data_IF_960508841264
#
_entry.id   IF_960508841264
#
_cell.length_a   1.000
_cell.length_b   1.000
_cell.length_c   1.000
_cell.angle_alpha   90.00
_cell.angle_beta   90.00
_cell.angle_gamma   90.00
#
_symmetry.space_group_name_H-M   'P 1'
#
loop_
_entity.id
_entity.type
_entity.pdbx_description
1 polymer ?
#
# COMPACT_ATOMS: atom_id res chain seq x y z
N UNK A 1 -29.23 -11.61 -12.06
CA UNK A 1 -29.28 -12.19 -10.93
C UNK A 1 -28.36 -12.60 -9.43
N UNK A 2 -27.50 -13.32 -10.64
CA UNK A 2 -26.51 -13.99 -10.17
C UNK A 2 -25.12 -12.73 -9.90
N UNK A 3 -25.03 -11.43 -10.62
CA UNK A 3 -24.20 -10.70 -10.12
C UNK A 3 -24.64 -10.03 -9.36
N UNK A 4 -26.24 -9.88 -8.62
CA UNK A 4 -26.37 -9.04 -7.22
C UNK A 4 -26.08 -9.77 -6.50
N UNK A 5 -26.16 -10.90 -6.11
CA UNK A 5 -25.76 -11.96 -5.16
C UNK A 5 -24.86 -12.25 -4.87
N UNK A 6 -23.89 -12.23 -5.69
CA UNK A 6 -22.37 -12.33 -5.95
C UNK A 6 -21.80 -10.70 -5.18
N UNK A 7 -22.67 -9.82 -5.22
CA UNK A 7 -22.43 -8.48 -4.92
C UNK A 7 -22.91 -8.76 -3.25
N UNK A 8 -24.11 -9.16 -3.29
CA UNK A 8 -24.46 -9.70 -1.58
C UNK A 8 -23.76 -10.06 -0.40
N UNK A 9 -23.32 -11.33 -1.05
CA UNK A 9 -22.12 -11.82 -0.84
C UNK A 9 -20.56 -11.44 -0.11
N UNK A 10 -19.93 -10.24 -1.08
CA UNK A 10 -18.85 -9.46 -1.15
C UNK A 10 -19.45 -8.41 -0.30
N UNK A 11 -20.87 -7.72 -0.06
CA UNK A 11 -21.27 -7.15 1.42
C UNK A 11 -21.17 -7.84 2.74
N UNK A 12 -21.36 -9.40 2.39
CA UNK A 12 -21.47 -9.99 3.82
C UNK A 12 -19.98 -9.94 4.53
N UNK A 13 -19.36 -10.33 3.43
CA UNK A 13 -18.28 -10.35 3.32
C UNK A 13 -17.14 -9.17 4.46
N UNK A 14 -17.75 -7.93 3.55
CA UNK A 14 -16.95 -6.68 4.19
C UNK A 14 -17.73 -6.91 5.51
N UNK A 15 -18.82 -6.90 5.96
CA UNK A 15 -19.79 -6.71 7.21
C UNK A 15 -19.34 -7.72 7.98
N UNK A 16 -18.92 -8.38 7.93
CA UNK A 16 -17.96 -9.58 8.96
C UNK A 16 -16.82 -8.64 9.31
N UNK A 17 -16.14 -8.59 8.16
CA UNK A 17 -14.56 -8.20 8.78
C UNK A 17 -13.92 -6.73 9.08
N UNK A 18 -15.60 -5.85 8.77
CA UNK A 18 -15.78 -5.00 9.71
C UNK A 18 -16.25 -5.04 11.11
N UNK A 19 -16.39 -5.96 11.44
CA UNK A 19 -16.95 -6.06 13.09
C UNK A 19 -15.32 -6.15 13.76
N UNK A 20 -15.26 -5.52 14.89
CA UNK A 20 -14.16 -5.35 15.39
C UNK A 20 -13.70 -6.53 16.51
N UNK A 21 -14.81 -7.40 16.54
CA UNK A 21 -14.03 -8.76 17.80
C UNK A 21 -13.62 -9.90 16.50
N UNK A 22 -13.59 -9.40 15.25
CA UNK A 22 -12.89 -10.67 13.97
C UNK A 22 -11.84 -10.13 13.89
N UNK A 23 -11.16 -10.99 14.21
CA UNK A 23 -9.52 -11.17 13.93
C UNK A 23 -9.24 -11.37 12.46
N UNK A 24 -8.04 -11.48 11.90
CA UNK A 24 -7.73 -12.07 10.87
C UNK A 24 -7.24 -13.43 10.29
N UNK A 25 -6.80 -13.87 11.40
CA UNK A 25 -6.94 -15.00 11.91
C UNK A 25 -8.44 -16.20 11.82
N UNK A 26 -9.29 -15.89 12.16
CA UNK A 26 -10.76 -16.13 12.21
C UNK A 26 -10.94 -16.15 10.27
N UNK A 27 -10.64 -17.48 10.05
CA UNK A 27 -10.47 -17.77 8.80
C UNK A 27 -12.14 -18.77 8.49
N UNK A 28 -12.62 -18.90 9.87
CA UNK A 28 -14.23 -19.56 9.78
C UNK A 28 -15.12 -18.76 9.65
N UNK A 29 -14.65 -17.38 9.76
CA UNK A 29 -15.58 -16.38 9.85
C UNK A 29 -15.30 -15.19 8.39
N UNK A 30 -14.20 -15.38 7.79
CA UNK A 30 -13.91 -15.11 6.81
C UNK A 30 -13.76 -15.28 5.57
N UNK A 31 -14.32 -16.62 5.40
CA UNK A 31 -14.38 -17.72 4.64
C UNK A 31 -15.55 -18.42 4.53
N UNK A 32 -16.72 -18.06 3.44
CA UNK A 32 -18.19 -18.44 3.95
C UNK A 32 -18.17 -19.07 2.76
N UNK A 33 -19.23 -20.38 2.49
CA UNK A 33 -19.75 -20.82 1.64
C UNK A 33 -20.97 -21.39 2.08
N UNK A 34 -22.31 -20.91 1.02
CA UNK A 34 -23.51 -20.80 1.30
C UNK A 34 -24.45 -22.34 0.40
N UNK A 35 -25.13 -22.65 0.51
CA UNK A 35 -26.28 -23.52 -0.27
C UNK A 35 -26.61 -22.43 -1.40
N UNK A 36 -26.48 -23.07 -2.40
CA UNK A 36 -26.97 -22.62 -3.98
C UNK A 36 -25.73 -21.90 -4.38
N UNK A 37 -24.58 -22.79 -4.33
CA UNK A 37 -23.20 -22.36 -5.11
C UNK A 37 -22.92 -20.83 -4.75
N UNK A 38 -23.10 -20.05 -3.09
CA UNK A 38 -22.89 -18.70 -3.40
C UNK A 38 -22.04 -18.54 -2.13
N UNK A 39 -21.03 -17.49 -1.94
CA UNK A 39 -20.19 -17.55 -0.82
C UNK A 39 -19.02 -16.21 -0.99
N UNK A 40 -18.60 -15.75 0.61
CA UNK A 40 -17.15 -15.21 0.26
C UNK A 40 -15.94 -15.54 0.81
N UNK A 41 -15.11 -14.56 0.56
CA UNK A 41 -13.73 -15.07 0.90
C UNK A 41 -13.60 -13.01 1.43
N UNK A 42 -13.13 -13.31 2.50
CA UNK A 42 -12.31 -11.91 3.38
C UNK A 42 -11.36 -11.89 3.61
N UNK A 43 -10.48 -10.61 3.35
CA UNK A 43 -9.40 -10.53 3.94
C UNK A 43 -9.28 -9.09 4.56
N UNK A 44 -8.74 -9.16 6.06
CA UNK A 44 -7.73 -7.75 7.19
C UNK A 44 -6.80 -7.80 7.11
N UNK A 45 -6.23 -6.65 6.64
CA UNK A 45 -5.01 -6.26 6.21
C UNK A 45 -4.46 -4.93 6.73
N UNK A 46 -3.27 -4.48 7.94
CA UNK A 46 -2.77 -3.16 7.33
C UNK A 46 -2.63 -2.54 6.41
N UNK A 47 -2.94 -1.15 6.37
CA UNK A 47 -2.59 -0.24 5.15
C UNK A 47 -1.13 0.05 4.98
N UNK A 48 -0.56 0.16 6.34
CA UNK A 48 0.82 0.45 6.83
C UNK A 48 1.41 -0.70 6.89
N UNK A 49 1.22 -1.62 5.93
CA UNK A 49 1.80 -2.88 4.94
C UNK A 49 2.56 -1.94 3.98
N UNK A 50 2.06 -0.43 3.44
CA UNK A 50 2.20 -0.16 2.13
C UNK A 50 3.27 1.15 2.03
N UNK A 51 4.34 1.22 1.45
CA UNK A 51 4.52 3.03 1.37
C UNK A 51 3.79 3.91 1.23
N UNK A 52 3.17 4.70 1.98
CA UNK A 52 2.33 6.19 1.83
C UNK A 52 3.28 7.18 0.34
N UNK A 53 2.95 7.15 -0.40
CA UNK A 53 3.46 7.61 -1.94
C UNK A 53 3.38 9.07 -1.55
N UNK A 54 2.28 10.22 -0.76
CA UNK A 54 2.20 11.63 -0.82
C UNK A 54 3.53 11.68 0.57
N UNK A 55 3.19 10.87 1.39
CA UNK A 55 4.72 10.63 2.57
C UNK A 55 5.94 11.15 1.85
N UNK A 56 6.31 10.05 0.79
CA UNK A 56 7.30 9.94 0.16
C UNK A 56 7.65 11.02 -0.48
N UNK A 57 6.81 11.86 -1.13
CA UNK A 57 7.35 12.40 -2.14
C UNK A 57 7.13 14.18 -1.63
N UNK A 58 6.56 14.54 -0.77
CA UNK A 58 6.29 15.59 0.27
C UNK A 58 7.03 16.06 1.76
N UNK A 59 8.27 14.75 1.72
CA UNK A 59 8.95 14.93 3.38
C UNK A 59 10.39 15.50 2.37
N UNK A 60 10.12 16.68 2.37
CA UNK A 60 11.31 17.77 1.94
C UNK A 60 11.90 18.12 2.85
N UNK A 61 13.21 17.79 2.65
CA UNK A 61 14.40 18.65 3.38
C UNK A 61 15.29 19.74 2.42
N UNK A 62 15.62 20.41 3.15
CA UNK A 62 16.66 21.84 2.26
C UNK A 62 18.34 21.03 2.10
N UNK A 63 17.87 20.38 0.74
CA UNK A 63 19.17 19.14 0.43
C UNK A 63 18.82 17.69 -0.31
N UNK A 64 20.05 16.76 -0.43
CA UNK A 64 19.66 15.66 -1.13
C UNK A 64 18.24 15.15 -0.45
N UNK A 65 17.12 14.50 -1.07
CA UNK A 65 15.77 14.17 -0.77
C UNK A 65 16.18 12.57 -1.04
N UNK A 66 16.11 11.81 0.60
CA UNK A 66 16.50 10.30 0.56
C UNK A 66 15.58 9.85 0.06
N UNK A 67 14.58 10.12 0.15
CA UNK A 67 12.90 9.39 -0.28
C UNK A 67 12.53 9.76 -1.74
N UNK A 68 13.18 10.14 -2.29
CA UNK A 68 13.92 10.15 -3.62
C UNK A 68 14.28 9.33 -4.72
N UNK A 69 15.54 8.64 -4.16
CA UNK A 69 16.73 8.06 -4.15
C UNK A 69 16.11 6.47 -3.56
N UNK A 70 15.22 6.57 -2.45
CA UNK A 70 14.70 5.02 -2.32
C UNK A 70 13.44 4.76 -3.39
N UNK A 71 12.92 5.42 -4.19
CA UNK A 71 11.47 5.49 -5.01
C UNK A 71 12.30 5.07 -6.46
N UNK A 72 13.39 5.75 -6.75
CA UNK A 72 14.76 5.66 -7.84
C UNK A 72 14.63 4.23 -7.82
N UNK A 73 15.66 3.89 -6.56
CA UNK A 73 16.06 2.56 -6.81
C UNK A 73 15.54 1.45 -6.23
N UNK A 74 13.78 1.42 -6.02
CA UNK A 74 12.84 0.84 -6.28
C UNK A 74 12.53 0.45 -7.26
N UNK A 75 12.70 1.38 -8.53
CA UNK A 75 12.00 1.54 -9.91
C UNK A 75 12.87 0.34 -10.78
N UNK A 76 14.22 0.66 -10.63
CA UNK A 76 15.32 0.12 -10.97
C UNK A 76 15.61 -1.20 -10.40
N UNK A 77 14.97 -1.53 -9.29
CA UNK A 77 15.06 -3.13 -9.08
C UNK A 77 14.13 -3.63 -9.39
N UNK A 78 12.72 -2.97 -9.73
CA UNK A 78 11.18 -3.64 -10.46
C UNK A 78 11.92 -3.56 -12.08
N UNK A 79 13.09 -3.54 -12.82
CA UNK A 79 13.62 -3.76 -13.90
C UNK A 79 13.61 -2.55 -14.37
N UNK A 80 13.09 -1.26 -14.44
CA UNK A 80 13.53 0.21 -15.70
C UNK A 80 14.73 0.88 -15.12
N UNK A 81 15.39 1.45 -16.72
CA UNK A 81 16.61 1.73 -16.66
C UNK A 81 16.93 2.80 -15.96
N UNK A 82 17.75 3.25 -14.89
CA UNK A 82 18.43 4.09 -13.82
C UNK A 82 17.98 5.78 -14.57
N UNK A 83 18.43 5.77 -15.69
CA UNK A 83 18.08 7.39 -16.56
C UNK A 83 15.72 7.52 -16.08
N UNK A 84 15.49 6.12 -16.61
CA UNK A 84 13.82 6.20 -16.76
C UNK A 84 13.45 6.39 -15.29
N UNK A 85 14.10 5.60 -14.41
CA UNK A 85 13.70 4.92 -13.36
C UNK A 85 13.35 6.77 -12.66
N UNK A 86 14.60 8.00 -12.67
CA UNK A 86 14.92 9.18 -12.08
C UNK A 86 13.62 9.82 -13.08
N UNK A 87 13.39 9.46 -14.28
CA UNK A 87 12.48 10.52 -14.88
C UNK A 87 11.09 10.71 -14.28
N UNK A 88 11.24 9.24 -13.96
CA UNK A 88 9.26 8.66 -13.26
C UNK A 88 9.20 9.57 -11.83
N UNK A 89 10.28 9.38 -11.22
CA UNK A 89 10.68 10.00 -9.80
C UNK A 89 10.12 11.50 -10.04
N UNK A 90 11.15 11.99 -10.30
CA UNK A 90 11.11 13.53 -11.06
C UNK A 90 9.56 14.22 -11.37
N UNK A 91 8.74 13.64 -12.29
CA UNK A 91 7.49 13.59 -12.57
C UNK A 91 6.58 13.63 -11.57
N UNK A 92 7.07 12.46 -10.55
CA UNK A 92 5.69 12.02 -9.49
C UNK A 92 6.03 13.44 -8.50
N UNK A 93 7.25 14.17 -8.23
CA UNK A 93 7.11 15.24 -7.82
C UNK A 93 6.50 16.35 -8.06
N UNK A 94 6.85 16.79 -9.43
CA UNK A 94 6.28 18.00 -10.15
C UNK A 94 4.86 17.77 -10.07
N UNK A 95 4.19 16.44 -10.13
CA UNK A 95 2.94 15.99 -9.69
C UNK A 95 1.98 17.05 -8.61
N UNK A 96 3.22 16.74 -7.81
CA UNK A 96 2.46 16.54 -6.28
C UNK A 96 2.90 17.79 -5.68
N UNK A 97 3.96 18.58 -6.37
CA UNK A 97 3.94 19.65 -5.68
C UNK A 97 3.36 21.32 -5.96
N UNK A 98 3.47 22.19 -5.34
CA UNK A 98 2.23 23.41 -5.18
C UNK A 98 3.08 24.13 -6.65
N UNK A 99 4.73 24.10 -7.11
CA UNK A 99 5.17 25.18 -7.17
C UNK A 99 5.36 24.95 -9.13
N UNK A 100 5.78 25.50 -10.21
CA UNK A 100 5.47 25.57 -11.67
C UNK A 100 7.52 25.53 -12.05
N UNK A 101 8.22 24.86 -11.13
CA UNK A 101 9.29 25.03 -11.02
C UNK A 101 9.49 23.23 -12.07
N UNK A 102 9.86 23.08 -13.06
CA UNK A 102 10.49 21.62 -13.33
C UNK A 102 11.49 20.89 -13.04
N UNK A 103 11.35 19.68 -12.43
CA UNK A 103 12.58 19.23 -11.98
C UNK A 103 13.47 18.74 -13.36
N UNK A 104 14.86 18.15 -12.91
CA UNK A 104 15.80 18.03 -13.87
C UNK A 104 15.09 17.23 -15.39
N UNK A 105 14.23 16.04 -14.61
CA UNK A 105 13.84 15.25 -15.60
C UNK A 105 12.38 15.20 -15.80
N UNK A 106 11.53 15.87 -15.03
CA UNK A 106 10.49 16.39 -14.98
C UNK A 106 9.11 16.59 -15.71
N UNK A 107 7.61 16.67 -15.16
CA UNK A 107 6.75 17.06 -16.32
C UNK A 107 6.21 17.92 -15.42
N UNK A 108 6.01 19.25 -15.96
CA UNK A 108 5.36 20.33 -15.58
C UNK A 108 4.24 20.45 -16.98
N UNK A 109 3.26 21.38 -16.37
CA UNK A 109 1.92 21.99 -17.45
C UNK A 109 2.32 22.12 -18.67
N UNK A 110 3.85 22.57 -19.20
CA UNK A 110 4.45 22.66 -20.51
C UNK A 110 4.50 21.34 -21.36
N UNK A 111 4.86 20.49 -20.20
CA UNK A 111 4.91 18.76 -21.06
C UNK A 111 3.65 17.95 -21.12
N UNK A 112 2.44 18.02 -19.95
CA UNK A 112 1.25 18.00 -20.09
C UNK A 112 0.12 18.34 -21.03
N UNK A 113 0.11 19.97 -21.54
CA UNK A 113 -0.20 20.80 -22.46
C UNK A 113 0.22 20.63 -23.78
N UNK A 114 1.44 20.32 -23.80
CA UNK A 114 2.19 19.24 -25.22
C UNK A 114 1.15 18.07 -25.65
N UNK A 115 1.02 17.20 -24.41
CA UNK A 115 0.44 16.12 -24.48
C UNK A 115 -1.17 16.24 -25.02
N UNK A 116 -1.39 17.19 -25.22
CA UNK A 116 -3.27 17.79 -24.98
C UNK A 116 -4.13 18.23 -23.40
N UNK A 117 -3.36 17.91 -22.30
CA UNK A 117 -3.83 18.12 -21.23
C UNK A 117 -3.60 19.27 -20.51
N UNK A 118 -4.82 20.24 -20.74
CA UNK A 118 -5.15 21.27 -20.15
C UNK A 118 -5.10 21.85 -18.68
N UNK A 119 -5.20 20.87 -17.76
CA UNK A 119 -5.69 20.88 -16.06
C UNK A 119 -4.23 19.70 -15.40
N UNK A 120 -3.21 19.08 -15.81
CA UNK A 120 -2.03 18.47 -15.59
C UNK A 120 -0.47 19.39 -15.18
N UNK A 121 0.31 19.27 -14.69
CA UNK A 121 -0.52 18.31 -13.28
C UNK A 121 -1.49 18.58 -12.25
N UNK A 122 -1.43 18.40 -11.34
CA UNK A 122 -2.45 18.41 -10.28
C UNK A 122 -2.12 19.44 -8.85
N UNK A 123 -0.68 19.64 -8.96
CA UNK A 123 0.09 20.48 -8.13
C UNK A 123 -0.58 20.31 -6.45
N UNK A 124 -0.51 18.72 -5.95
CA UNK A 124 -1.40 18.52 -5.01
C UNK A 124 -1.01 17.03 -4.51
N UNK A 125 -1.16 16.47 -2.89
CA UNK A 125 -0.95 15.24 -2.98
C UNK A 125 -1.80 14.18 -3.67
N UNK A 126 -1.52 13.16 -4.15
CA UNK A 126 -2.64 11.93 -4.63
C UNK A 126 -4.03 12.28 -4.06
N UNK A 127 -5.19 11.61 -4.22
CA UNK A 127 -6.17 11.22 -4.14
C UNK A 127 -6.85 9.65 -4.28
N UNK A 128 -5.85 9.33 -5.10
CA UNK A 128 -6.08 7.78 -5.64
C UNK A 128 -4.68 7.33 -6.16
N UNK A 129 -4.83 6.15 -6.23
CA UNK A 129 -3.41 5.57 -6.51
C UNK A 129 -3.72 5.24 -8.28
N UNK A 130 -5.18 5.30 -8.83
CA UNK A 130 -5.42 5.29 -10.04
C UNK A 130 -4.52 6.73 -10.89
N UNK A 131 -4.48 7.81 -9.81
CA UNK A 131 -4.20 9.29 -10.32
C UNK A 131 -2.69 9.01 -10.60
N UNK A 132 -2.09 8.37 -10.16
CA UNK A 132 -0.69 7.95 -10.44
C UNK A 132 -0.18 7.74 -11.83
N UNK A 133 -0.92 6.88 -12.40
CA UNK A 133 -0.95 6.39 -13.54
C UNK A 133 -0.97 7.73 -14.84
N UNK A 134 -1.59 8.32 -14.20
CA UNK A 134 -1.72 9.71 -15.08
C UNK A 134 -0.31 10.68 -15.33
N UNK A 135 0.89 10.62 -14.69
CA UNK A 135 1.94 10.84 -14.51
C UNK A 135 2.98 10.36 -15.62
N UNK A 136 3.76 11.30 -15.94
CA UNK A 136 4.71 11.04 -17.34
C UNK A 136 5.30 9.58 -16.56
N UNK A 137 5.28 8.19 -17.28
CA UNK A 137 6.18 7.91 -17.75
C UNK A 137 6.22 5.95 -16.30
N UNK A 138 4.56 6.65 -16.00
CA UNK A 138 3.95 5.57 -15.23
C UNK A 138 3.26 4.48 -16.06
N UNK A 139 2.74 4.87 -17.06
CA UNK A 139 2.09 3.56 -17.94
C UNK A 139 3.55 2.87 -17.75
N UNK A 140 4.02 2.87 -18.71
CA UNK A 140 5.41 2.33 -18.89
C UNK A 140 6.11 1.62 -17.75
N UNK A 141 6.29 2.13 -16.92
CA UNK A 141 6.52 1.81 -15.04
C UNK A 141 5.80 0.47 -15.09
N UNK A 142 4.43 0.80 -15.15
CA UNK A 142 2.90 -0.49 -14.94
C UNK A 142 3.52 -1.68 -15.82
N UNK A 143 3.66 -1.21 -17.23
CA UNK A 143 4.24 -2.68 -17.81
C UNK A 143 5.69 -3.09 -17.99
N UNK A 144 6.97 -2.02 -16.86
CA UNK A 144 7.51 -3.25 -16.71
C UNK A 144 7.54 -4.54 -15.33
N UNK A 145 6.87 -3.84 -14.47
CA UNK A 145 6.27 -4.05 -13.06
C UNK A 145 4.99 -3.87 -12.83
N UNK A 146 4.00 -4.51 -13.69
CA UNK A 146 2.03 -4.46 -13.02
C UNK A 146 1.86 -4.58 -11.43
N UNK A 147 2.66 -5.42 -10.60
CA UNK A 147 2.76 -5.03 -9.08
C UNK A 147 3.06 -4.22 -8.62
N UNK A 148 3.34 -2.62 -9.09
CA UNK A 148 3.92 -1.76 -8.36
C UNK A 148 2.07 -0.65 -7.52
N UNK A 149 1.24 -1.51 -7.70
CA UNK A 149 0.25 -1.37 -6.62
C UNK A 149 0.28 -1.96 -5.44
N UNK A 150 0.84 -2.65 -4.94
CA UNK A 150 0.78 -3.58 -4.04
C UNK A 150 2.20 -3.26 -3.03
N UNK A 151 2.78 -2.03 -3.51
CA UNK A 151 3.83 -1.47 -3.12
C UNK A 151 3.21 0.10 -2.10
N UNK A 152 2.30 0.82 -2.72
CA UNK A 152 2.22 2.10 -2.31
C UNK A 152 0.48 1.94 -1.64
N UNK A 153 0.42 2.51 -0.76
CA UNK A 153 -1.14 3.76 -0.57
C UNK A 153 -0.70 4.97 -0.59
N UNK A 154 -2.21 5.52 -0.68
CA UNK A 154 -2.41 7.20 -0.02
C UNK A 154 -3.00 7.46 1.54
N UNK A 155 -3.23 5.87 1.96
CA UNK A 155 -4.21 6.03 3.12
C UNK A 155 -3.77 5.92 4.82
N UNK A 156 -2.64 5.08 4.61
CA UNK A 156 -1.50 5.37 5.88
C UNK A 156 -1.64 6.18 6.62
N UNK A 157 -0.52 6.37 7.41
CA UNK A 157 0.07 7.24 8.75
C UNK A 157 0.92 8.21 8.06
N UNK A 158 1.35 7.53 6.88
CA UNK A 158 2.95 8.37 6.71
C UNK A 158 3.94 7.19 7.00
N UNK A 159 4.14 6.85 7.47
CA UNK A 159 5.08 5.47 7.40
C UNK A 159 4.92 4.34 7.28
N UNK A 160 5.83 3.60 6.83
CA UNK A 160 6.01 2.49 6.68
C UNK A 160 5.70 1.45 8.22
N UNK A 161 4.71 0.46 8.40
CA UNK A 161 4.61 -0.21 9.55
C UNK A 161 5.48 -0.99 9.92
N UNK A 162 6.65 -1.49 10.81
CA UNK A 162 7.57 -2.22 10.55
C UNK A 162 6.73 -3.16 11.31
N UNK A 163 5.65 -3.33 11.94
CA UNK A 163 4.70 -4.72 12.22
C UNK A 163 3.81 -5.16 10.81
N UNK A 164 3.97 -5.08 10.30
CA UNK A 164 2.75 -5.21 9.12
C UNK A 164 3.78 -5.42 7.69
N UNK A 165 4.63 -4.80 7.25
CA UNK A 165 4.93 -4.58 5.98
C UNK A 165 5.77 -5.97 5.79
N UNK A 166 6.12 -6.31 4.87
CA UNK A 166 6.88 -7.52 4.08
C UNK A 166 8.01 -6.96 4.38
N UNK A 167 9.08 -8.20 4.38
CA UNK A 167 10.68 -8.19 4.39
C UNK A 167 11.11 -7.23 3.51
N UNK A 168 10.56 -6.94 2.19
CA UNK A 168 10.98 -6.57 1.07
C UNK A 168 11.47 -5.11 1.24
N UNK A 169 9.88 -4.62 1.39
CA UNK A 169 9.25 -3.23 1.80
C UNK A 169 10.43 -2.98 2.96
N UNK A 170 10.28 -3.38 4.45
CA UNK A 170 10.79 -3.44 5.15
C UNK A 170 12.37 -2.81 4.80
N UNK A 171 12.98 -4.30 4.19
CA UNK A 171 14.40 -3.70 4.13
C UNK A 171 14.98 -2.51 3.37
N UNK A 172 14.07 -1.78 2.83
CA UNK A 172 14.25 -1.04 1.56
C UNK A 172 14.09 0.31 2.72
N UNK A 173 12.58 0.42 3.38
CA UNK A 173 12.55 1.44 4.22
C UNK A 173 13.55 1.80 5.48
N UNK A 174 14.11 0.22 5.87
CA UNK A 174 14.84 0.55 6.68
C UNK A 174 16.08 0.57 6.30
N UNK A 175 16.95 0.49 5.06
CA UNK A 175 18.10 0.65 4.05
C UNK A 175 19.15 -0.40 4.81
N UNK A 176 18.25 -1.75 5.72
CA UNK A 176 19.17 -2.66 5.95
C UNK A 176 19.10 -4.34 5.06
N UNK A 177 19.53 -5.36 5.27
CA UNK A 177 19.70 -6.66 4.63
C UNK A 177 18.20 -6.95 4.61
N UNK A 178 18.01 -8.09 3.21
CA UNK A 178 16.26 -8.60 3.93
C UNK A 178 16.65 -9.84 4.77
N UNK A 179 17.23 -10.50 5.36
CA UNK A 179 17.59 -11.67 6.04
C UNK A 179 17.61 -10.46 7.80
N UNK A 180 17.84 -9.71 7.87
CA UNK A 180 17.56 -9.02 9.06
C UNK A 180 16.05 -8.29 8.72
N UNK A 181 15.66 -8.04 7.99
CA UNK A 181 14.31 -7.05 7.69
C UNK A 181 13.30 -8.77 7.71
N UNK A 182 13.49 -10.12 6.98
CA UNK A 182 13.25 -10.98 7.83
C UNK A 182 13.21 -11.47 9.40
N UNK A 183 14.63 -11.43 10.19
CA UNK A 183 14.29 -11.46 11.45
C UNK A 183 13.18 -10.83 12.27
N UNK A 184 13.01 -9.35 11.53
CA UNK A 184 11.88 -8.65 12.35
C UNK A 184 10.70 -9.04 12.21
N UNK A 185 10.32 -9.46 11.21
CA UNK A 185 8.98 -10.18 10.75
C UNK A 185 8.68 -11.33 11.91
N UNK A 186 9.67 -12.24 11.69
CA UNK A 186 9.60 -13.63 12.38
C UNK A 186 9.49 -13.45 14.08
N UNK A 187 10.29 -12.78 14.52
CA UNK A 187 9.75 -11.75 15.44
C UNK A 187 8.55 -11.53 16.04
N UNK A 188 8.04 -11.02 15.33
CA UNK A 188 6.76 -10.13 15.15
C UNK A 188 5.65 -11.44 14.63
N UNK A 189 5.70 -12.12 14.27
CA UNK A 189 4.94 -13.47 14.16
C UNK A 189 4.67 -14.74 14.98
N UNK A 190 6.17 -14.60 15.78
CA UNK A 190 6.05 -15.50 16.69
C UNK A 190 6.27 -17.16 15.96
N UNK A 191 6.19 -18.18 17.11
CA UNK A 191 6.79 -19.60 17.01
C UNK A 191 5.75 -20.20 15.82
N UNK A 192 4.58 -19.32 15.80
CA UNK A 192 3.43 -20.22 14.60
C UNK A 192 3.50 -19.58 13.17
N UNK A 193 4.10 -18.45 13.10
CA UNK A 193 4.05 -17.74 11.51
C UNK A 193 2.94 -17.06 11.14
N UNK A 194 2.01 -17.59 12.05
CA UNK A 194 0.98 -16.38 12.00
C UNK A 194 -0.05 -15.41 11.86
N UNK A 195 0.42 -13.91 11.73
CA UNK A 195 -0.65 -13.53 12.09
C UNK A 195 -1.72 -12.59 12.79
N UNK A 196 -1.90 -12.12 13.91
CA UNK A 196 -3.14 -12.41 14.17
C UNK A 196 -3.25 -12.90 15.51
N UNK A 197 -2.02 -14.11 15.79
CA UNK A 197 -2.40 -15.10 17.00
C UNK A 197 -1.91 -14.38 18.39
N UNK A 198 -1.97 -15.13 19.48
CA UNK A 198 -1.82 -14.76 20.75
C UNK A 198 -0.21 -14.66 20.68
N UNK A 199 0.42 -15.66 20.00
CA UNK A 199 1.93 -15.63 20.27
C UNK A 199 2.77 -14.45 19.39
N UNK A 200 2.12 -13.45 18.70
CA UNK A 200 2.77 -12.09 18.38
C UNK A 200 3.20 -11.43 18.93
N UNK A 201 4.53 -10.95 18.53
CA UNK A 201 4.98 -9.80 19.41
C UNK A 201 5.45 -8.46 18.68
N UNK A 202 4.13 -8.01 18.60
CA UNK A 202 4.63 -6.55 18.03
C UNK A 202 5.59 -5.85 18.68
N UNK A 203 5.64 -4.89 18.39
CA UNK A 203 6.90 -3.67 18.63
C UNK A 203 5.88 -2.67 18.72
N UNK A 204 6.23 -1.43 19.80
CA UNK A 204 5.58 -0.62 20.02
C UNK A 204 5.97 0.99 19.47
N UNK A 205 6.96 0.88 19.14
CA UNK A 205 7.90 1.67 18.74
C UNK A 205 8.36 1.29 16.80
N UNK A 206 9.03 2.44 15.99
CA UNK A 206 10.19 2.01 15.06
C UNK A 206 11.48 1.44 15.73
N UNK A 207 11.47 2.60 16.93
CA UNK A 207 12.94 2.82 17.29
C UNK A 207 13.28 1.52 17.64
N UNK A 208 12.90 0.98 18.52
CA UNK A 208 13.20 -0.73 18.98
C UNK A 208 13.47 -1.33 17.78
N UNK A 209 12.93 -1.29 16.67
CA UNK A 209 13.22 -2.06 15.15
C UNK A 209 14.96 -1.86 15.12
N UNK A 210 14.67 -0.45 15.08
CA UNK A 210 16.39 0.51 14.57
C UNK A 210 17.39 0.12 15.60
N UNK A 211 16.86 -0.34 16.86
CA UNK A 211 18.22 -0.57 17.66
C UNK A 211 18.44 -1.78 17.76
N UNK A 212 17.10 -3.04 17.56
CA UNK A 212 17.59 -4.37 17.10
C UNK A 212 18.59 -4.41 16.10
N UNK A 213 18.29 -3.78 15.16
CA UNK A 213 19.02 -3.94 13.61
C UNK A 213 20.52 -3.17 13.89
N UNK A 214 20.18 -2.99 14.75
CA UNK A 214 21.83 -1.78 14.90
C UNK A 214 21.73 -0.71 14.28
N UNK A 215 21.19 -0.17 13.53
CA UNK A 215 21.11 1.08 12.52
C UNK A 215 21.45 1.92 13.22
N UNK A 216 23.06 2.45 12.75
CA UNK A 216 24.08 3.93 13.30
C UNK A 216 22.64 4.90 13.39
N UNK A 217 23.31 6.12 14.03
CA UNK A 217 22.37 7.06 14.70
C UNK A 217 22.67 8.07 13.46
N UNK A 218 23.22 8.20 12.41
CA UNK A 218 22.97 9.36 11.48
C UNK A 218 22.41 8.98 10.23
N UNK A 219 22.18 7.00 10.17
CA UNK A 219 21.63 6.70 9.39
C UNK A 219 20.04 7.06 9.86
N UNK A 220 19.89 6.73 10.84
CA UNK A 220 18.25 6.94 11.96
C UNK A 220 17.64 8.02 10.92
N UNK A 221 18.23 9.01 10.90
CA UNK A 221 17.78 10.20 10.66
C UNK A 221 17.50 10.21 9.75
N UNK A 222 17.75 9.47 8.45
CA UNK A 222 17.43 9.47 7.10
C UNK A 222 16.04 8.32 6.93
N UNK A 223 16.37 7.17 7.79
CA UNK A 223 15.12 5.71 8.15
C UNK A 223 14.22 5.86 8.77
N UNK A 224 14.23 6.40 10.13
CA UNK A 224 13.35 6.57 11.09
C UNK A 224 11.87 7.43 10.81
N UNK A 225 12.38 8.33 10.04
CA UNK A 225 10.70 8.73 9.17
C UNK A 225 9.68 8.06 8.56
N UNK A 226 10.60 7.40 7.77
CA UNK A 226 9.99 6.35 6.80
C UNK A 226 9.45 4.83 7.69
N UNK A 227 9.26 5.05 9.02
CA UNK A 227 8.70 4.22 9.83
C UNK A 227 7.98 4.46 10.66
N UNK A 228 6.68 3.36 10.97
CA UNK A 228 5.95 3.21 11.89
C UNK A 228 5.71 2.09 12.44
N UNK A 229 4.63 2.09 13.68
CA UNK A 229 4.31 1.13 14.05
C UNK A 229 3.04 1.08 14.47
N UNK A 230 1.91 0.42 14.39
CA UNK A 230 0.81 0.36 14.52
C UNK A 230 -0.16 1.24 13.92
N UNK A 231 -0.03 1.32 12.61
CA UNK A 231 -0.73 2.28 11.56
C UNK A 231 -2.51 2.11 11.65
N UNK A 232 -3.11 2.92 12.31
CA UNK A 232 -4.59 2.63 12.46
C UNK A 232 -5.52 1.95 11.30
N UNK A 233 -4.89 1.77 10.10
CA UNK A 233 -5.30 1.93 9.14
C UNK A 233 -5.65 0.52 8.13
N UNK A 234 -7.09 0.60 8.40
CA UNK A 234 -6.69 -1.11 7.90
C UNK A 234 -7.62 -1.17 6.35
N UNK A 235 -6.89 -2.30 5.58
CA UNK A 235 -7.68 -2.49 4.27
C UNK A 235 -8.50 -3.90 4.29
N UNK A 236 -10.03 -3.96 4.03
CA UNK A 236 -10.68 -4.99 4.35
C UNK A 236 -10.62 -5.48 2.35
N UNK A 237 -10.60 -6.80 2.19
CA UNK A 237 -10.68 -7.60 0.90
C UNK A 237 -11.63 -8.23 0.96
N UNK A 238 -13.10 -8.33 0.73
CA UNK A 238 -13.87 -8.92 -0.08
C UNK A 238 -14.35 -9.56 -1.36
N UNK A 239 -14.35 -10.67 -1.87
CA UNK A 239 -14.61 -11.12 -2.86
C UNK A 239 -15.84 -11.92 -3.03
N UNK A 240 -17.36 -12.11 -3.04
CA UNK A 240 -18.52 -12.71 -3.10
C UNK A 240 -18.57 -13.35 -4.28
N UNK A 241 -18.78 -14.74 -4.51
CA UNK A 241 -19.47 -15.20 -5.67
C UNK A 241 -20.83 -15.71 -5.61
N UNK A 242 -21.29 -16.32 -7.16
CA UNK A 242 -22.25 -17.21 -7.39
C UNK A 242 -22.57 -17.76 -8.33
N UNK A 243 -22.78 -18.71 -9.04
CA UNK A 243 -22.71 -19.37 -9.64
C UNK A 243 -21.59 -21.09 -9.53
N UNK A 244 -21.69 -22.23 -10.28
CA UNK A 244 -20.76 -23.21 -10.26
C UNK A 244 -19.81 -23.06 -11.26
N UNK A 245 -18.53 -23.44 -10.38
CA UNK A 245 -17.02 -23.29 -11.16
C UNK A 245 -16.98 -22.32 -12.39
N UNK A 246 -16.63 -22.78 -13.92
CA UNK A 246 -16.27 -21.68 -14.71
C UNK A 246 -17.05 -20.51 -15.45
N UNK A 247 -18.52 -20.87 -14.56
CA UNK A 247 -19.49 -19.85 -14.88
C UNK A 247 -19.78 -19.05 -13.53
N UNK A 248 -18.93 -18.91 -12.94
CA UNK A 248 -18.51 -18.53 -11.30
C UNK A 248 -18.73 -16.70 -11.62
N UNK A 249 -19.68 -15.50 -11.33
CA UNK A 249 -19.43 -14.87 -11.21
C UNK A 249 -18.93 -14.06 -10.01
N UNK A 250 -17.91 -13.23 -10.06
CA UNK A 250 -17.45 -12.52 -9.08
C UNK A 250 -17.32 -11.36 -8.95
N UNK A 251 -17.72 -10.59 -7.39
CA UNK A 251 -17.27 -9.72 -7.25
C UNK A 251 -16.24 -9.04 -5.99
N UNK A 252 -15.65 -8.02 -6.01
CA UNK A 252 -14.93 -7.79 -5.08
C UNK A 252 -15.23 -6.41 -4.30
N UNK A 253 -15.25 -6.07 -3.36
CA UNK A 253 -15.05 -4.83 -2.60
C UNK A 253 -13.95 -4.68 -1.71
N UNK A 254 -13.16 -3.73 -1.67
CA UNK A 254 -11.98 -3.10 -1.28
C UNK A 254 -12.14 -1.88 0.01
N UNK A 255 -12.30 -2.35 0.91
CA UNK A 255 -12.74 -0.56 1.89
C UNK A 255 -11.41 -0.21 2.71
N UNK A 256 -11.52 0.73 2.63
CA UNK A 256 -10.45 1.25 3.74
C UNK A 256 -11.27 2.03 4.65
N UNK A 257 -10.62 1.58 5.87
CA UNK A 257 -10.95 2.39 7.45
C UNK A 257 -9.70 2.02 8.34
N UNK A 258 -9.88 3.27 8.14
CA UNK A 258 -8.84 4.06 9.89
C UNK A 258 -10.15 3.86 11.34
N UNK A 259 -9.27 3.26 11.86
CA UNK A 259 -9.78 2.97 13.24
C UNK A 259 -10.78 1.55 13.56
N UNK A 260 -10.46 1.21 12.60
CA UNK A 260 -11.60 -0.10 12.77
C UNK A 260 -12.04 -0.72 13.98
N UNK A 261 -11.28 -1.08 14.87
CA UNK A 261 -11.63 -1.54 16.20
C UNK A 261 -12.37 -0.15 17.14
N UNK A 262 -12.37 0.87 17.11
CA UNK A 262 -12.87 1.51 17.69
C UNK A 262 -13.70 2.62 17.03
N UNK A 263 -13.42 4.03 16.32
CA UNK A 263 -14.49 4.72 15.66
C UNK A 263 -14.48 4.54 13.91
N UNK A 264 -14.75 3.53 13.43
CA UNK A 264 -14.91 3.53 11.90
C UNK A 264 -14.81 4.85 11.36
N UNK A 265 -13.72 5.08 10.03
CA UNK A 265 -13.80 6.25 9.58
C UNK A 265 -13.63 5.41 8.30
N UNK A 266 -14.30 5.60 6.85
CA UNK A 266 -14.40 4.61 5.72
C UNK A 266 -13.65 6.10 5.23
N UNK A 267 -12.42 5.27 4.22
CA UNK A 267 -11.31 6.56 3.52
C UNK A 267 -11.81 6.15 1.87
N UNK A 268 -11.94 4.74 1.68
CA UNK A 268 -12.19 4.63 0.15
C UNK A 268 -13.16 3.41 0.60
N UNK A 269 -13.79 3.40 -0.60
CA UNK A 269 -15.22 2.15 -1.10
C UNK A 269 -15.17 2.24 -2.69
N UNK A 270 -13.88 0.67 -2.90
CA UNK A 270 -14.11 0.06 -4.43
C UNK A 270 -14.94 -1.03 -4.99
N UNK A 271 -15.63 -1.09 -5.95
CA UNK A 271 -16.75 -2.22 -5.91
C UNK A 271 -15.92 -2.41 -7.44
N UNK A 272 -15.54 -3.91 -7.62
CA UNK A 272 -15.10 -4.58 -9.16
C UNK A 272 -15.43 -5.79 -9.85
N UNK A 273 -15.66 -5.96 -10.76
CA UNK A 273 -15.85 -7.62 -11.10
C UNK A 273 -14.51 -7.82 -10.88
N UNK A 274 -14.32 -9.22 -10.77
CA UNK A 274 -13.21 -9.89 -11.43
C UNK A 274 -13.69 -11.20 -11.55
N UNK A 275 -12.29 -11.75 -12.28
CA UNK A 275 -12.58 -12.89 -13.35
C UNK A 275 -12.92 -14.16 -12.95
#
# INVERSE_FOLDING_TARGET
>A
VEGTRASQMAEMGVSVACNPVVERSDYLLLEQQFPGDVGFTATIESEGSRFNINSLLMNRGDGADPDKALLREMFVEWGAEDDFAQEVVDALVDWVDENELEELNGAEFPFYEGEGFLNRPYNRPFYSLDEMRLVRGMEDLERIYPGWRDWFTIWSSGGLDVNEADPEKLARAAEVSIDDATSIRDRVLGPDMIRGTEDDQPFSNSREVLDLLGVPEIQRMIVEPRLTANDPTTRIESTGWSGLGGSQIKRRITLIVRNRTGRPSILERKVEQVP
#
